data_IF_758459355598
#
_entry.id   IF_758459355598
#
_cell.length_a   1.000
_cell.length_b   1.000
_cell.length_c   1.000
_cell.angle_alpha   90.00
_cell.angle_beta   90.00
_cell.angle_gamma   90.00
#
_symmetry.space_group_name_H-M   'P 1'
#
loop_
_entity.id
_entity.type
_entity.pdbx_description
1 polymer ?
#
# COMPACT_ATOMS: atom_id res chain seq x y z
N UNK A 1 -10.45 13.84 -7.27
CA UNK A 1 -10.45 14.85 -6.17
C UNK A 1 -11.91 14.91 -5.40
N UNK A 2 -13.34 16.05 -6.07
CA UNK A 2 -14.23 15.80 -5.87
C UNK A 2 -15.10 14.77 -4.07
N UNK A 3 -14.74 13.71 -4.74
CA UNK A 3 -15.40 12.76 -4.27
C UNK A 3 -14.74 12.44 -2.69
N UNK A 4 -13.52 12.85 -2.63
CA UNK A 4 -12.49 12.50 -1.27
C UNK A 4 -12.83 13.58 -0.50
N UNK A 5 -12.96 14.87 -1.13
CA UNK A 5 -13.09 16.26 -0.79
C UNK A 5 -14.71 16.34 -0.02
N UNK A 6 -15.65 15.72 -0.74
CA UNK A 6 -17.48 15.49 0.31
C UNK A 6 -16.95 14.32 1.32
N UNK A 7 -16.46 13.46 0.84
CA UNK A 7 -16.02 12.17 1.93
C UNK A 7 -15.37 12.85 3.54
N UNK A 8 -14.60 13.79 2.96
CA UNK A 8 -14.12 14.32 4.29
C UNK A 8 -14.51 15.12 5.16
N UNK A 9 -15.30 15.96 4.36
CA UNK A 9 -16.39 17.08 5.00
C UNK A 9 -17.78 16.33 5.56
N UNK A 10 -17.96 15.88 4.61
CA UNK A 10 -18.83 14.35 5.78
C UNK A 10 -18.44 13.80 6.92
N UNK A 11 -17.49 13.11 6.88
CA UNK A 11 -16.67 13.10 7.87
C UNK A 11 -16.42 14.16 9.36
N UNK A 12 -15.80 14.86 8.82
CA UNK A 12 -15.43 16.35 9.66
C UNK A 12 -16.69 16.60 10.28
N UNK A 13 -17.67 17.00 9.52
CA UNK A 13 -18.99 17.63 9.54
C UNK A 13 -17.89 19.60 9.75
N UNK A 14 -18.63 19.91 11.35
CA UNK A 14 -18.23 20.92 11.30
C UNK A 14 -16.93 21.55 12.13
N UNK A 15 -16.37 19.92 12.76
CA UNK A 15 -14.54 20.31 12.96
C UNK A 15 -13.81 20.69 11.79
N UNK A 16 -12.44 21.11 12.77
CA UNK A 16 -11.30 20.94 11.54
C UNK A 16 -10.35 20.04 11.53
N UNK A 17 -9.50 20.29 10.59
CA UNK A 17 -9.36 18.90 10.12
C UNK A 17 -6.93 19.55 11.02
N UNK A 18 -6.97 18.61 11.55
CA UNK A 18 -5.69 19.19 12.57
C UNK A 18 -4.34 18.97 11.31
N UNK A 19 -4.38 17.68 11.08
CA UNK A 19 -3.37 16.89 10.78
C UNK A 19 -3.51 16.40 9.26
N UNK A 20 -2.55 16.63 8.23
CA UNK A 20 -2.99 15.31 7.20
C UNK A 20 -1.54 14.53 7.10
N UNK A 21 -1.63 13.49 7.28
CA UNK A 21 -0.20 12.12 6.93
C UNK A 21 -0.39 11.79 5.86
N UNK A 22 0.90 12.11 4.95
CA UNK A 22 1.22 11.95 3.60
C UNK A 22 2.14 10.79 3.54
N UNK A 23 1.60 9.05 3.29
CA UNK A 23 1.88 7.95 3.49
C UNK A 23 2.63 7.84 1.96
N UNK A 24 2.53 8.12 0.72
CA UNK A 24 2.80 7.92 -0.50
C UNK A 24 2.82 9.33 -1.47
N UNK A 25 3.29 9.91 -2.56
CA UNK A 25 3.19 10.33 -3.34
C UNK A 25 3.08 10.83 -4.64
N UNK A 26 2.21 9.38 -4.97
CA UNK A 26 2.22 9.01 -6.74
C UNK A 26 1.19 9.77 -6.55
N UNK A 27 0.80 10.76 -7.71
CA UNK A 27 -0.61 11.40 -8.06
C UNK A 27 -1.50 10.95 -7.44
N UNK A 28 -2.18 9.89 -7.80
CA UNK A 28 -3.23 8.98 -7.66
C UNK A 28 -3.40 9.15 -6.03
N UNK A 29 -2.59 9.39 -5.66
CA UNK A 29 -2.62 9.56 -3.64
C UNK A 29 -2.25 11.14 -3.48
N UNK A 30 -1.73 11.93 -4.25
CA UNK A 30 -0.92 12.51 -3.74
C UNK A 30 -1.81 14.12 -4.41
N UNK A 31 -2.72 14.01 -5.43
CA UNK A 31 -3.32 15.31 -6.04
C UNK A 31 -4.42 16.14 -5.85
N UNK A 32 -4.39 15.63 -4.60
CA UNK A 32 -5.67 16.20 -3.27
C UNK A 32 -4.84 17.17 -2.59
N UNK A 33 -4.02 17.18 -2.08
CA UNK A 33 -3.35 17.63 -1.06
C UNK A 33 -3.57 19.35 -1.04
N UNK A 34 -2.89 20.26 -2.17
CA UNK A 34 -3.39 21.77 -2.19
C UNK A 34 -4.43 21.86 -2.33
N UNK A 35 -5.45 21.17 -2.08
CA UNK A 35 -7.01 21.09 -2.55
C UNK A 35 -7.59 20.96 -1.07
N UNK A 36 -6.98 20.55 -0.27
CA UNK A 36 -6.88 20.06 1.25
C UNK A 36 -6.41 20.93 1.77
N UNK A 37 -5.17 21.81 1.60
CA UNK A 37 -4.38 22.72 2.09
C UNK A 37 -5.30 24.41 1.74
N UNK A 38 -6.00 24.26 0.59
CA UNK A 38 -6.95 25.72 0.15
C UNK A 38 -8.62 25.45 1.22
N UNK A 39 -8.44 24.46 1.14
CA UNK A 39 -10.04 24.41 2.29
C UNK A 39 -9.31 24.62 3.65
N UNK A 40 -8.15 23.82 4.29
CA UNK A 40 -8.14 23.70 5.61
C UNK A 40 -6.48 24.48 5.89
N UNK A 41 -6.03 26.06 5.85
CA UNK A 41 -5.08 26.36 5.51
C UNK A 41 -4.08 26.28 6.87
N UNK A 42 -5.02 25.88 7.92
CA UNK A 42 -4.19 25.63 9.33
C UNK A 42 -3.99 23.93 9.51
N UNK A 43 -3.87 23.23 8.68
CA UNK A 43 -3.63 22.16 8.61
C UNK A 43 -2.32 22.05 8.43
N UNK A 44 -1.46 20.66 9.62
CA UNK A 44 -0.37 20.32 9.78
C UNK A 44 -0.47 19.12 8.74
N UNK A 45 0.72 19.58 7.86
CA UNK A 45 1.26 17.72 7.15
C UNK A 45 2.40 17.38 7.69
N UNK A 46 1.89 16.10 7.91
CA UNK A 46 2.56 14.95 8.67
C UNK A 46 3.58 14.15 7.23
N UNK A 47 5.05 14.43 7.03
CA UNK A 47 5.51 13.54 6.39
C UNK A 47 6.93 12.87 6.62
N UNK A 48 8.01 12.26 5.86
CA UNK A 48 9.29 12.41 5.84
C UNK A 48 9.92 12.87 5.15
N UNK A 49 11.23 13.30 5.08
CA UNK A 49 11.95 13.85 4.15
C UNK A 49 11.99 14.07 2.86
N UNK A 50 12.21 12.77 2.38
CA UNK A 50 11.94 12.74 0.90
C UNK A 50 10.16 12.82 0.88
N UNK A 51 8.99 12.81 1.40
CA UNK A 51 7.99 13.63 0.86
C UNK A 51 7.59 15.24 0.69
N UNK A 52 8.47 15.65 1.85
CA UNK A 52 8.57 17.23 1.43
C UNK A 52 9.56 17.19 0.04
N UNK A 53 10.72 16.43 -0.25
CA UNK A 53 11.55 17.06 -1.22
C UNK A 53 10.69 16.41 -2.37
N UNK A 54 9.46 15.55 -2.43
CA UNK A 54 8.96 15.25 -3.53
C UNK A 54 7.23 16.41 -3.79
N UNK A 55 7.25 16.73 -2.44
CA UNK A 55 5.98 17.63 -2.44
C UNK A 55 6.61 19.13 -3.11
N UNK A 56 8.05 19.26 -3.07
CA UNK A 56 8.26 20.79 -3.44
C UNK A 56 8.58 20.29 -5.12
N UNK A 57 9.06 19.49 -5.71
CA UNK A 57 8.96 18.95 -6.88
C UNK A 57 8.07 18.86 -7.28
N UNK A 58 6.68 18.46 -7.38
CA UNK A 58 5.67 18.72 -7.68
C UNK A 58 5.06 20.10 -7.60
N UNK A 59 5.46 20.85 -6.80
CA UNK A 59 5.19 22.41 -6.84
C UNK A 59 4.00 22.31 -5.76
N UNK A 60 3.91 21.57 -4.44
CA UNK A 60 3.32 21.79 -4.09
C UNK A 60 4.28 22.74 -2.72
N UNK A 61 3.58 23.83 -2.32
CA UNK A 61 4.23 24.51 -0.97
C UNK A 61 3.88 23.95 0.44
N UNK A 62 5.24 23.72 0.88
CA UNK A 62 5.24 23.30 2.43
C UNK A 62 5.57 24.64 3.40
N UNK A 63 4.01 24.20 4.33
CA UNK A 63 3.80 25.58 4.95
C UNK A 63 4.74 25.12 6.42
N UNK A 64 4.86 26.43 7.10
CA UNK A 64 5.81 26.52 8.25
C UNK A 64 6.01 25.16 9.38
N UNK A 65 4.29 24.81 9.08
CA UNK A 65 3.62 24.08 10.66
C UNK A 65 3.49 22.46 10.28
N UNK A 66 4.72 22.01 9.34
CA UNK A 66 4.63 20.47 8.29
C UNK A 66 5.79 19.96 9.61
N UNK A 67 5.46 19.18 9.63
CA UNK A 67 5.65 17.95 10.65
C UNK A 67 6.76 16.64 10.27
N UNK A 68 8.19 16.79 9.99
CA UNK A 68 8.99 15.61 9.06
C UNK A 68 9.23 14.64 10.66
N UNK A 69 8.67 13.50 9.87
CA UNK A 69 9.09 12.30 10.80
C UNK A 69 10.20 11.54 10.63
N UNK A 70 10.48 10.51 11.41
CA UNK A 70 11.84 9.50 10.90
C UNK A 70 11.22 8.03 11.29
N UNK A 71 11.95 7.30 11.03
CA UNK A 71 11.55 5.97 10.97
C UNK A 71 11.56 5.44 12.61
N UNK A 72 10.48 5.21 13.30
CA UNK A 72 10.03 4.83 14.98
C UNK A 72 9.57 6.03 15.07
N UNK A 73 9.68 7.22 14.85
CA UNK A 73 8.89 8.06 15.45
C UNK A 73 7.12 8.25 15.57
N UNK A 74 6.99 8.46 17.06
CA UNK A 74 5.85 8.51 17.49
C UNK A 74 5.49 10.25 17.45
N UNK A 75 3.91 10.22 17.12
CA UNK A 75 2.69 11.60 17.43
C UNK A 75 2.09 11.00 18.13
N UNK A 76 1.65 11.94 19.18
CA UNK A 76 -0.01 11.85 20.09
C UNK A 76 -1.27 12.73 19.53
N UNK A 77 -2.32 12.29 18.77
CA UNK A 77 -3.27 13.08 18.15
C UNK A 77 -4.26 13.19 19.48
N UNK A 78 -4.24 13.31 20.61
CA UNK A 78 -4.76 13.02 21.97
C UNK A 78 -5.50 11.71 22.21
N UNK A 79 -6.73 11.24 21.64
CA UNK A 79 -6.44 9.78 22.02
C UNK A 79 -5.81 8.31 21.58
N UNK A 80 -4.61 9.04 20.21
CA UNK A 80 -4.65 8.49 19.07
C UNK A 80 -2.83 8.39 19.19
N UNK A 81 -2.17 7.38 19.46
CA UNK A 81 -1.01 7.55 19.67
C UNK A 81 -0.36 7.05 18.00
N UNK A 82 -0.16 7.68 16.42
CA UNK A 82 1.05 6.92 15.92
C UNK A 82 2.36 7.01 15.65
N UNK A 83 2.73 5.59 15.02
CA UNK A 83 4.44 5.51 14.68
C UNK A 83 4.53 5.23 13.35
N UNK A 84 5.31 5.44 12.91
CA UNK A 84 5.74 5.84 11.56
C UNK A 84 6.51 5.02 11.04
N UNK A 85 6.44 4.09 9.94
CA UNK A 85 7.50 3.16 9.23
C UNK A 85 7.71 3.47 8.22
N UNK A 86 8.79 3.88 8.04
CA UNK A 86 9.64 4.07 6.83
C UNK A 86 9.46 2.82 5.87
N UNK A 87 9.50 3.06 4.73
CA UNK A 87 9.03 1.73 4.15
C UNK A 87 9.80 2.38 2.76
N UNK A 88 11.04 3.07 2.29
CA UNK A 88 11.39 3.42 1.06
C UNK A 88 11.57 2.28 0.34
N UNK A 89 11.38 2.54 -1.01
CA UNK A 89 11.02 1.58 -2.35
C UNK A 89 10.04 0.13 -2.29
N UNK A 90 9.14 0.80 -1.49
CA UNK A 90 7.73 0.00 -0.92
C UNK A 90 6.68 0.75 -1.37
N UNK A 91 6.30 1.94 -2.72
CA UNK A 91 7.10 1.11 -3.72
C UNK A 91 8.07 2.50 -4.20
N UNK A 92 8.13 3.63 -3.37
CA UNK A 92 8.37 5.18 -4.02
C UNK A 92 9.72 4.90 -2.79
N UNK A 93 10.76 6.01 -2.61
CA UNK A 93 11.85 6.44 -1.90
C UNK A 93 11.01 7.20 -0.60
N UNK A 94 10.08 7.80 -0.85
CA UNK A 94 9.42 8.49 0.55
C UNK A 94 8.23 7.46 1.33
N UNK A 95 8.12 6.62 0.44
CA UNK A 95 6.76 5.42 1.30
C UNK A 95 6.60 5.43 2.24
N UNK A 96 5.79 5.54 3.12
CA UNK A 96 6.12 5.08 4.54
C UNK A 96 4.51 4.57 4.94
N UNK A 97 4.71 3.36 6.00
CA UNK A 97 3.48 3.32 6.98
C UNK A 97 2.78 4.02 7.78
N UNK A 98 2.22 4.53 8.39
CA UNK A 98 1.31 4.73 9.68
C UNK A 98 0.61 4.16 10.71
N UNK A 99 1.06 3.48 11.51
CA UNK A 99 0.25 2.80 12.58
C UNK A 99 -0.48 3.50 13.47
N UNK A 100 -1.65 3.20 13.94
CA UNK A 100 -2.14 3.70 14.83
C UNK A 100 -2.49 2.54 15.71
N UNK A 101 -1.87 3.09 16.92
CA UNK A 101 -1.20 2.48 18.29
C UNK A 101 -2.44 2.17 19.10
N UNK A 102 -3.27 2.98 18.99
CA UNK A 102 -4.57 2.67 19.91
C UNK A 102 -5.36 2.20 19.50
N UNK A 103 -5.93 1.79 18.00
CA UNK A 103 -6.99 1.04 17.25
C UNK A 103 -6.18 -0.15 16.68
N UNK A 104 -4.56 -0.52 16.58
CA UNK A 104 -4.35 -1.47 15.64
C UNK A 104 -4.32 -1.48 13.87
N UNK A 105 -4.82 0.12 13.65
CA UNK A 105 -4.88 0.34 12.24
C UNK A 105 -3.55 0.28 11.76
N UNK A 106 -3.26 -0.07 10.82
CA UNK A 106 -2.02 -0.11 10.03
C UNK A 106 -2.23 0.49 8.50
N UNK A 107 -2.02 1.91 8.39
CA UNK A 107 -2.39 2.94 6.99
C UNK A 107 -0.89 2.23 6.04
N UNK A 108 -1.03 1.26 5.23
CA UNK A 108 0.10 0.34 4.97
C UNK A 108 0.72 1.14 3.17
N UNK A 109 0.14 2.45 3.04
CA UNK A 109 0.18 2.88 1.78
C UNK A 109 -0.13 2.02 0.49
N UNK A 110 0.46 1.72 -0.27
CA UNK A 110 0.84 0.31 -1.21
C UNK A 110 0.83 -0.66 -1.01
N UNK A 111 1.68 -0.65 0.05
CA UNK A 111 1.97 -2.36 0.92
C UNK A 111 0.68 -2.98 0.90
N UNK A 112 0.51 -4.20 0.75
CA UNK A 112 -0.94 -5.34 0.76
C UNK A 112 -1.99 -4.93 -0.75
N UNK A 113 -1.85 -3.83 -1.09
CA UNK A 113 -2.59 -3.89 -2.33
C UNK A 113 -3.07 -4.62 -3.36
N UNK A 114 -4.11 -4.11 -4.24
CA UNK A 114 -4.36 -5.08 -4.80
C UNK A 114 -5.19 -4.25 -6.16
N UNK A 115 -5.38 -4.69 -7.34
CA UNK A 115 -6.11 -4.32 -8.63
C UNK A 115 -7.42 -4.66 -8.29
N UNK A 116 -7.85 -4.06 -8.66
CA UNK A 116 -9.46 -4.41 -8.94
C UNK A 116 -10.90 -3.18 -8.27
N UNK A 117 -11.79 -3.14 -8.79
CA UNK A 117 -12.92 -2.09 -8.10
C UNK A 117 -13.19 -3.01 -6.67
N UNK A 118 -13.34 -2.35 -5.82
CA UNK A 118 -14.50 -2.79 -4.74
C UNK A 118 -15.88 -3.03 -4.72
N UNK A 119 -16.54 -2.27 -5.81
CA UNK A 119 -17.92 -2.28 -5.89
C UNK A 119 -18.57 -2.49 -5.14
N UNK A 120 -18.39 -1.26 -3.98
CA UNK A 120 -19.18 -1.37 -2.94
C UNK A 120 -18.79 -2.27 -1.48
N UNK A 121 -18.25 -3.01 -1.74
CA UNK A 121 -17.60 -3.57 -0.64
C UNK A 121 -16.28 -3.30 -0.08
N UNK A 122 -16.10 -2.86 1.03
CA UNK A 122 -15.10 -2.59 1.76
C UNK A 122 -13.87 -3.57 2.10
N UNK A 123 -14.48 -4.39 2.84
CA UNK A 123 -13.05 -5.27 3.81
C UNK A 123 -13.00 -6.60 2.94
N UNK A 124 -12.05 -7.29 3.32
CA UNK A 124 -11.90 -8.75 2.67
C UNK A 124 -12.31 -9.93 3.61
N UNK A 125 -13.48 -9.43 4.13
CA UNK A 125 -13.94 -10.59 5.17
C UNK A 125 -15.68 -10.44 4.29
N UNK A 126 -15.80 -9.38 3.39
CA UNK A 126 -17.10 -9.43 2.52
C UNK A 126 -17.03 -9.14 0.63
N UNK A 127 -15.73 -9.89 0.57
CA UNK A 127 -15.17 -10.70 -0.52
C UNK A 127 -15.01 -12.05 -0.63
N UNK A 128 -14.75 -12.93 -1.31
CA UNK A 128 -14.04 -14.37 -1.56
C UNK A 128 -13.04 -13.87 -2.00
N UNK A 129 -11.76 -13.30 -1.30
CA UNK A 129 -11.20 -12.82 -1.54
C UNK A 129 -9.75 -13.81 -2.29
N UNK A 130 -9.83 -15.14 -2.08
CA UNK A 130 -8.73 -16.04 -3.03
C UNK A 130 -9.06 -16.16 -4.51
N UNK A 131 -10.63 -16.54 -4.70
CA UNK A 131 -11.34 -16.41 -5.64
C UNK A 131 -11.42 -15.02 -6.32
N UNK A 132 -11.09 -13.67 -6.38
CA UNK A 132 -12.26 -12.76 -6.76
C UNK A 132 -10.37 -11.94 -6.76
N UNK A 133 -9.59 -11.58 -5.81
CA UNK A 133 -8.66 -10.83 -5.28
C UNK A 133 -7.40 -11.60 -5.46
N UNK A 134 -7.05 -12.52 -5.11
CA UNK A 134 -5.98 -12.92 -5.12
C UNK A 134 -4.52 -13.37 -6.41
N UNK A 135 -5.79 -13.43 -7.72
CA UNK A 135 -4.51 -13.06 -8.88
C UNK A 135 -4.52 -11.61 -8.87
N UNK A 136 -5.16 -10.61 -8.91
CA UNK A 136 -5.07 -9.59 -9.10
C UNK A 136 -4.32 -9.00 -8.25
N UNK A 137 -4.39 -9.12 -6.81
CA UNK A 137 -2.98 -9.02 -5.78
C UNK A 137 -1.56 -9.42 -6.29
N UNK A 138 -1.58 -10.91 -6.52
CA UNK A 138 -0.41 -11.07 -6.90
C UNK A 138 0.30 -10.25 -8.32
N UNK A 139 -0.72 -10.17 -9.58
CA UNK A 139 -0.29 -8.95 -10.22
C UNK A 139 0.16 -7.73 -9.67
N UNK A 140 -0.33 -7.19 -8.62
CA UNK A 140 -0.28 -6.17 -7.93
C UNK A 140 1.26 -6.04 -7.28
N UNK A 141 1.78 -6.95 -6.53
CA UNK A 141 2.52 -6.85 -6.00
C UNK A 141 3.62 -7.23 -7.03
N UNK A 142 3.83 -8.20 -8.08
CA UNK A 142 4.88 -8.26 -9.12
C UNK A 142 4.83 -7.06 -9.59
N UNK A 143 4.04 -5.99 -9.96
CA UNK A 143 4.16 -4.92 -11.01
C UNK A 143 4.51 -3.68 -10.41
N UNK A 144 4.20 -3.48 -8.90
CA UNK A 144 4.32 -2.42 -8.49
C UNK A 144 5.56 -2.72 -7.15
N UNK A 145 5.71 -3.61 -6.48
CA UNK A 145 6.72 -3.38 -5.40
C UNK A 145 7.60 -5.15 -5.54
N UNK A 146 7.39 -5.82 -6.56
CA UNK A 146 8.28 -7.23 -7.06
C UNK A 146 9.32 -7.31 -6.88
N UNK A 147 10.17 -6.09 -7.10
CA UNK A 147 12.17 -6.02 -7.68
C UNK A 147 12.33 -5.48 -6.02
N UNK A 148 11.54 -4.71 -5.23
CA UNK A 148 12.34 -4.93 -3.67
C UNK A 148 11.86 -5.65 -2.75
N UNK A 149 11.91 -6.99 -3.03
CA UNK A 149 11.72 -7.72 -2.07
C UNK A 149 12.57 -7.54 -0.73
N UNK A 150 13.89 -7.25 -0.54
CA UNK A 150 14.37 -6.70 0.77
C UNK A 150 13.97 -6.01 1.38
N UNK A 151 13.86 -4.92 0.71
CA UNK A 151 12.52 -3.72 1.39
C UNK A 151 11.15 -3.85 1.84
N UNK A 152 10.59 -4.80 1.29
CA UNK A 152 9.28 -5.22 1.84
C UNK A 152 9.46 -5.98 3.07
N UNK A 153 10.29 -7.20 3.52
CA UNK A 153 10.88 -8.17 3.98
C UNK A 153 11.49 -6.83 5.18
N UNK A 154 11.98 -5.94 4.98
CA UNK A 154 12.12 -4.79 6.40
C UNK A 154 11.09 -4.03 6.56
N UNK A 155 10.00 -3.96 6.16
CA UNK A 155 8.40 -3.22 6.42
C UNK A 155 7.89 -4.43 7.22
N UNK A 156 7.88 -5.46 6.67
CA UNK A 156 7.15 -6.89 7.55
C UNK A 156 8.17 -7.26 8.96
N UNK A 157 9.58 -6.73 8.93
CA UNK A 157 10.51 -6.50 9.86
C UNK A 157 9.73 -6.06 11.33
N UNK A 158 9.79 -4.84 10.89
CA UNK A 158 9.15 -3.28 11.03
C UNK A 158 7.61 -3.63 11.99
N UNK A 159 6.85 -4.20 11.23
CA UNK A 159 5.61 -3.98 11.53
C UNK A 159 5.21 -5.55 12.47
N UNK A 160 6.26 -6.74 12.44
CA UNK A 160 5.94 -7.45 13.55
C UNK A 160 5.99 -7.70 14.67
N UNK A 161 6.86 -6.17 15.25
CA UNK A 161 6.78 -5.68 16.68
C UNK A 161 5.44 -5.26 17.32
N UNK A 162 4.63 -5.08 16.68
CA UNK A 162 3.26 -3.94 16.56
C UNK A 162 2.18 -4.83 16.61
N UNK A 163 0.68 -4.65 17.60
CA UNK A 163 -0.63 -5.16 17.82
C UNK A 163 -1.01 -4.69 16.73
N UNK A 164 -1.09 -5.22 14.84
CA UNK A 164 -1.72 -5.11 14.27
C UNK A 164 -3.13 -5.70 14.13
N UNK A 165 -4.34 -5.00 14.19
CA UNK A 165 -6.08 -5.90 13.62
C UNK A 165 -6.50 -5.39 12.63
N UNK A 166 -5.70 -4.23 11.81
CA UNK A 166 -6.02 -3.86 10.33
C UNK A 166 -5.25 -3.49 9.67
N UNK A 167 -5.46 -3.76 8.41
CA UNK A 167 -3.99 -3.06 7.51
C UNK A 167 -5.69 -2.39 6.16
N UNK A 168 -4.81 -1.10 6.03
CA UNK A 168 -5.58 -0.14 4.82
C UNK A 168 -4.38 0.05 4.29
N UNK A 169 -4.97 -0.38 2.90
CA UNK A 169 -4.02 -0.70 1.77
C UNK A 169 -4.54 0.77 1.00
N UNK A 170 -4.18 1.54 0.44
CA UNK A 170 -4.28 2.74 -0.31
C UNK A 170 -5.20 2.00 -1.85
N UNK A 171 -4.91 0.64 -2.47
CA UNK A 171 -5.33 -0.02 -3.09
C UNK A 171 -6.46 -1.22 -2.95
N UNK A 172 -7.13 -1.87 -3.09
CA UNK A 172 -7.73 -3.13 -2.58
C UNK A 172 -8.73 -3.07 -1.65
N UNK A 173 -9.32 -4.12 -0.65
CA UNK A 173 -9.92 -4.04 0.45
C UNK A 173 -9.13 -3.77 1.62
N UNK A 174 -9.55 -3.31 2.89
CA UNK A 174 -9.26 -3.07 4.18
C UNK A 174 -9.31 -4.13 4.50
N UNK A 175 -8.29 -4.93 5.22
CA UNK A 175 -8.40 -6.33 5.95
C UNK A 175 -8.57 -6.10 7.59
N UNK A 176 -9.39 -6.68 7.68
CA UNK A 176 -9.76 -6.67 9.02
C UNK A 176 -10.15 -8.00 10.16
N UNK A 177 -9.34 -9.07 9.40
CA UNK A 177 -9.42 -10.33 10.22
C UNK A 177 -8.77 -11.07 9.05
N UNK A 178 -8.05 -12.37 9.61
CA UNK A 178 -7.52 -13.53 8.82
C UNK A 178 -5.58 -12.47 7.98
N UNK A 179 -5.40 -12.05 8.84
CA UNK A 179 -4.34 -10.80 8.07
C UNK A 179 -3.10 -11.56 7.87
N UNK A 180 -2.46 -12.77 8.95
CA UNK A 180 -1.95 -14.01 8.65
C UNK A 180 -1.77 -14.16 7.11
N UNK A 181 -2.70 -14.75 6.89
CA UNK A 181 -2.97 -14.83 5.52
C UNK A 181 -2.53 -14.45 4.12
N UNK A 182 -2.61 -12.79 4.52
CA UNK A 182 -2.19 -12.39 3.45
C UNK A 182 -0.95 -11.53 4.09
N UNK A 183 -0.15 -11.65 4.63
CA UNK A 183 1.16 -11.30 5.44
C UNK A 183 1.96 -12.67 4.85
N UNK A 184 1.38 -13.75 5.07
CA UNK A 184 2.47 -14.87 4.70
C UNK A 184 2.70 -14.64 2.95
N UNK A 185 1.77 -13.87 2.41
CA UNK A 185 1.62 -14.39 0.85
C UNK A 185 2.76 -13.06 0.46
N UNK A 186 2.75 -12.10 1.29
CA UNK A 186 3.69 -10.43 0.78
C UNK A 186 4.89 -11.25 1.51
N UNK A 187 5.02 -11.94 2.71
CA UNK A 187 6.84 -12.85 2.77
C UNK A 187 7.26 -13.94 2.26
N UNK A 188 6.40 -15.09 1.30
CA UNK A 188 6.93 -15.89 0.53
C UNK A 188 7.51 -14.46 -0.85
N UNK A 189 6.24 -13.85 -1.53
CA UNK A 189 6.25 -13.52 -2.52
C UNK A 189 8.15 -12.27 -2.82
N UNK A 190 8.01 -11.52 -1.31
CA UNK A 190 8.96 -11.26 -1.40
C UNK A 190 10.55 -11.42 -0.83
N UNK A 191 10.64 -12.65 -0.28
CA UNK A 191 11.68 -14.19 -0.74
C UNK A 191 11.73 -14.26 -1.89
N UNK A 192 10.85 -14.36 -2.87
CA UNK A 192 10.82 -15.02 -4.07
C UNK A 192 10.45 -16.16 -3.91
N UNK A 193 10.12 -16.66 -2.74
CA UNK A 193 9.61 -18.18 -2.52
C UNK A 193 8.53 -18.55 -3.64
N UNK A 194 8.66 -20.00 -4.80
CA UNK A 194 7.21 -20.23 -5.33
C UNK A 194 6.19 -20.94 -4.17
N UNK A 195 4.65 -20.17 -4.41
CA UNK A 195 3.67 -20.82 -3.85
C UNK A 195 3.18 -22.15 -4.03
N UNK A 196 3.71 -22.87 -5.21
CA UNK A 196 3.09 -24.02 -5.71
C UNK A 196 4.68 -24.53 -6.53
N UNK A 197 5.11 -25.70 -6.29
CA UNK A 197 5.95 -26.54 -6.98
C UNK A 197 6.32 -26.56 -8.70
N UNK A 198 6.48 -26.49 -9.01
CA UNK A 198 6.15 -26.47 -10.79
C UNK A 198 7.44 -25.69 -11.75
N UNK A 199 7.31 -25.57 -12.95
CA UNK A 199 8.12 -25.38 -14.23
C UNK A 199 7.50 -24.40 -14.76
N UNK A 200 7.95 -23.16 -15.08
CA UNK A 200 6.58 -22.09 -16.01
C UNK A 200 7.76 -22.41 -17.37
N UNK A 201 7.00 -22.27 -18.58
CA UNK A 201 7.29 -22.58 -19.91
C UNK A 201 6.87 -21.14 -20.23
N UNK A 202 7.88 -20.01 -20.73
CA UNK A 202 7.51 -18.69 -21.76
C UNK A 202 7.64 -19.00 -23.40
N UNK A 203 7.31 -18.76 -24.03
CA UNK A 203 7.22 -18.75 -25.10
C UNK A 203 7.00 -18.12 -25.79
N UNK A 204 7.04 -17.64 -27.50
CA UNK A 204 6.82 -17.13 -28.07
C UNK A 204 6.78 -17.87 -29.65
N UNK A 205 5.85 -17.69 -30.36
CA UNK A 205 6.05 -18.60 -31.76
C UNK A 205 4.78 -17.82 -32.28
N UNK A 206 5.54 -17.47 -33.88
CA UNK A 206 4.72 -17.44 -34.78
C UNK A 206 4.20 -17.62 -35.76
N UNK A 207 4.88 -19.28 -35.87
CA UNK A 207 4.27 -20.27 -37.12
C UNK A 207 4.03 -21.36 -36.14
N UNK A 208 3.19 -21.49 -35.04
CA UNK A 208 3.30 -22.06 -34.48
C UNK A 208 4.27 -23.87 -33.86
N UNK A 209 5.67 -23.65 -34.24
CA UNK A 209 6.80 -24.83 -34.34
C UNK A 209 6.99 -24.59 -32.95
N UNK A 210 7.47 -23.36 -32.39
CA UNK A 210 7.73 -22.93 -31.08
C UNK A 210 7.16 -23.61 -29.53
N UNK A 211 5.48 -23.09 -30.02
CA UNK A 211 4.48 -23.46 -29.31
C UNK A 211 4.34 -25.05 -29.39
N UNK A 212 4.71 -25.76 -30.58
CA UNK A 212 4.41 -27.37 -30.52
C UNK A 212 5.23 -27.64 -29.78
N UNK A 213 6.53 -27.18 -29.57
CA UNK A 213 8.12 -27.73 -28.52
C UNK A 213 7.46 -27.35 -27.68
N UNK A 214 7.06 -26.30 -26.98
CA UNK A 214 6.50 -25.69 -25.83
C UNK A 214 5.46 -26.65 -25.12
N UNK A 215 4.50 -26.89 -25.27
CA UNK A 215 3.57 -27.91 -25.39
C UNK A 215 4.00 -29.45 -25.30
N UNK A 216 4.87 -30.53 -26.06
CA UNK A 216 5.67 -31.70 -26.25
C UNK A 216 6.22 -31.58 -24.69
N UNK A 217 7.14 -30.25 -24.30
CA UNK A 217 7.71 -30.35 -23.29
C UNK A 217 6.86 -30.00 -22.04
N UNK A 218 5.98 -29.74 -21.89
CA UNK A 218 4.62 -29.36 -20.94
C UNK A 218 4.42 -30.56 -20.43
N UNK A 219 3.63 -31.76 -21.51
CA UNK A 219 3.53 -32.78 -21.48
C UNK A 219 4.70 -33.93 -20.95
N UNK A 220 5.97 -33.97 -21.55
CA UNK A 220 6.86 -34.50 -20.45
C UNK A 220 7.17 -34.03 -19.29
N UNK A 221 6.85 -33.05 -18.61
CA UNK A 221 6.82 -32.55 -17.31
C UNK A 221 6.13 -33.10 -16.21
N UNK A 222 4.78 -32.92 -17.10
CA UNK A 222 3.34 -33.95 -15.75
C UNK A 222 3.11 -35.54 -16.09
N UNK A 223 4.04 -35.99 -16.76
CA UNK A 223 4.10 -37.56 -16.91
C UNK A 223 5.05 -37.52 -15.96
#
# INVERSE_FOLDING_TARGET
CNNFIDNVKHVLGDRKLDYLIINHMEPDHAACIGLVEALYPEVKIIGNKKTFELMTKFGFEINENSIEVKDGDSISFGEHEFTFLLAPMVHWPETMASLDKTTGILYSADAFGTFGALNGRLFNDEVDFEREYLLPARRYYTNIVGKYGPQVQNLLKKAHGHDIKWIAPLHGPVWRGNLDYFIDKYDKWSLYEPEEQGVLIVYGSMYGNTELAAEDLARRLTE
#
